data_IF_401178637762
#
_entry.id   IF_401178637762
#
_cell.length_a   1.000
_cell.length_b   1.000
_cell.length_c   1.000
_cell.angle_alpha   90.00
_cell.angle_beta   90.00
_cell.angle_gamma   90.00
#
_symmetry.space_group_name_H-M   'P 1'
#
loop_
_entity.id
_entity.type
_entity.pdbx_description
1 polymer ?
#
# COMPACT_ATOMS: atom_id res chain seq x y z
N UNK A 1 11.94 -3.21 -21.13
CA UNK A 1 12.60 -1.89 -21.29
C UNK A 1 13.80 -1.59 -20.29
N UNK A 2 13.45 -1.61 -18.73
CA UNK A 2 14.51 -1.90 -18.29
C UNK A 2 15.11 -3.17 -17.63
N UNK A 3 15.11 -4.03 -18.33
CA UNK A 3 15.83 -5.73 -17.61
C UNK A 3 16.76 -5.28 -17.35
N UNK A 4 17.97 -4.34 -17.76
CA UNK A 4 19.58 -4.58 -16.95
C UNK A 4 19.67 -4.13 -15.66
N UNK A 5 18.33 -3.00 -15.29
CA UNK A 5 18.44 -1.96 -14.80
C UNK A 5 17.78 -2.54 -12.89
N UNK A 6 16.82 -3.73 -13.53
CA UNK A 6 15.76 -3.88 -12.08
C UNK A 6 16.53 -4.87 -11.25
N UNK A 7 16.47 -4.67 -10.45
CA UNK A 7 16.92 -5.09 -9.24
C UNK A 7 18.29 -5.32 -8.78
N UNK A 8 19.18 -3.96 -9.99
CA UNK A 8 20.67 -3.83 -10.05
C UNK A 8 20.84 -2.82 -9.31
N UNK A 9 20.01 -1.35 -9.85
CA UNK A 9 20.03 0.28 -9.55
C UNK A 9 18.48 0.46 -9.39
N UNK A 10 17.31 -0.02 -10.21
CA UNK A 10 16.12 0.23 -9.96
C UNK A 10 15.25 -0.37 -9.56
N UNK A 11 14.35 -0.15 -8.46
CA UNK A 11 12.90 -0.88 -8.52
C UNK A 11 11.38 -0.42 -9.34
N UNK A 12 10.92 -0.92 -10.11
CA UNK A 12 9.42 -0.73 -11.01
C UNK A 12 8.51 -1.15 -10.39
N UNK A 13 7.49 -0.32 -10.22
CA UNK A 13 6.60 -0.53 -9.95
C UNK A 13 5.05 0.25 -10.55
N UNK A 14 4.04 -0.66 -11.74
CA UNK A 14 3.33 0.16 -12.42
C UNK A 14 4.29 1.49 -13.34
N UNK A 15 3.74 2.75 -12.85
CA UNK A 15 4.38 3.95 -13.62
C UNK A 15 5.35 4.91 -12.63
N UNK A 16 5.57 3.79 -11.27
CA UNK A 16 6.28 4.32 -10.38
C UNK A 16 7.94 3.68 -10.36
N UNK A 17 8.74 4.85 -10.92
CA UNK A 17 10.45 4.38 -10.96
C UNK A 17 11.11 4.41 -9.66
N UNK A 18 12.00 3.45 -8.83
CA UNK A 18 12.65 4.05 -7.65
C UNK A 18 14.16 3.61 -8.24
N UNK A 19 14.85 4.66 -8.20
CA UNK A 19 16.29 3.77 -8.35
C UNK A 19 17.14 3.72 -6.93
N UNK A 20 18.32 3.39 -6.89
CA UNK A 20 19.43 3.21 -5.68
C UNK A 20 20.58 2.76 -5.71
N UNK A 21 21.03 3.37 -4.96
CA UNK A 21 22.55 3.05 -5.06
C UNK A 21 23.10 3.43 -3.70
N UNK A 22 24.53 2.94 -2.79
CA UNK A 22 25.21 3.45 -1.92
C UNK A 22 26.00 4.34 -2.23
N UNK A 23 26.50 5.08 -3.33
CA UNK A 23 26.95 6.24 -3.14
C UNK A 23 26.00 7.16 -4.50
N UNK A 24 26.35 8.12 -3.69
CA UNK A 24 26.07 9.57 -5.03
C UNK A 24 26.49 9.21 -6.36
N UNK A 25 27.64 9.10 -6.92
CA UNK A 25 28.31 9.12 -8.11
C UNK A 25 27.16 7.41 -8.58
N UNK A 26 27.21 6.72 -8.15
CA UNK A 26 26.41 5.09 -8.65
C UNK A 26 24.65 5.71 -8.68
N UNK A 27 24.34 6.32 -8.10
CA UNK A 27 22.64 6.91 -7.66
C UNK A 27 22.72 7.74 -9.28
N UNK A 28 23.81 8.82 -9.96
CA UNK A 28 23.41 9.66 -10.91
C UNK A 28 23.88 9.17 -12.01
N UNK A 29 24.83 7.75 -11.98
CA UNK A 29 24.70 7.02 -13.43
C UNK A 29 23.63 6.09 -13.66
N UNK A 30 23.27 5.25 -12.50
CA UNK A 30 21.37 5.02 -12.49
C UNK A 30 20.81 6.26 -13.11
N UNK A 31 20.43 7.10 -12.69
CA UNK A 31 19.38 7.90 -13.42
C UNK A 31 20.10 8.63 -14.49
N UNK A 32 21.03 8.29 -14.93
CA UNK A 32 21.77 8.89 -16.52
C UNK A 32 21.21 7.59 -17.24
N UNK A 33 21.17 5.70 -16.96
CA UNK A 33 20.92 4.98 -17.85
C UNK A 33 19.19 5.01 -17.78
N UNK A 34 18.57 5.55 -17.11
CA UNK A 34 16.80 5.13 -16.68
C UNK A 34 16.69 6.56 -17.65
N UNK A 35 17.36 7.33 -17.58
CA UNK A 35 16.94 8.79 -18.91
C UNK A 35 16.98 8.61 -20.06
N UNK A 36 18.29 7.94 -20.64
CA UNK A 36 18.62 7.37 -21.93
C UNK A 36 17.70 6.28 -22.28
N UNK A 37 17.55 5.35 -21.53
CA UNK A 37 16.24 4.52 -21.52
C UNK A 37 14.67 5.04 -21.98
N UNK A 38 14.72 5.77 -21.23
CA UNK A 38 13.19 6.63 -21.14
C UNK A 38 13.03 7.66 -22.61
N UNK A 39 14.14 8.03 -23.14
CA UNK A 39 14.32 8.81 -24.18
C UNK A 39 14.29 7.94 -25.27
N UNK A 40 14.92 6.61 -25.84
CA UNK A 40 15.02 5.98 -26.35
C UNK A 40 13.70 5.06 -26.96
N UNK A 41 12.95 5.03 -25.77
CA UNK A 41 11.65 4.67 -25.88
C UNK A 41 10.53 5.70 -25.59
N UNK A 42 10.43 7.03 -25.70
CA UNK A 42 9.73 7.94 -26.06
C UNK A 42 8.24 7.79 -24.41
N UNK A 43 9.37 7.51 -23.46
CA UNK A 43 8.57 7.85 -21.86
C UNK A 43 8.87 8.92 -21.54
N UNK A 44 8.17 9.71 -21.04
CA UNK A 44 7.58 11.09 -20.91
C UNK A 44 7.77 11.01 -18.79
N UNK A 45 8.57 11.64 -18.33
CA UNK A 45 8.42 11.39 -16.70
C UNK A 45 7.92 12.86 -16.71
N UNK A 46 7.19 12.79 -15.05
CA UNK A 46 6.63 14.43 -14.49
C UNK A 46 7.72 14.77 -13.92
N UNK A 47 8.30 16.03 -14.17
CA UNK A 47 9.20 16.59 -13.79
C UNK A 47 8.92 17.06 -11.70
N UNK A 48 7.59 17.59 -11.87
CA UNK A 48 7.15 17.96 -10.86
C UNK A 48 7.20 16.66 -9.67
N UNK A 49 6.53 15.45 -9.98
CA UNK A 49 6.46 14.28 -9.42
C UNK A 49 8.16 13.39 -8.83
N UNK A 50 8.84 13.65 -9.76
CA UNK A 50 10.28 12.88 -9.50
C UNK A 50 11.27 13.75 -8.12
N UNK A 51 11.46 13.27 -7.55
CA UNK A 51 12.36 13.52 -6.28
C UNK A 51 13.67 12.76 -6.51
N UNK A 52 15.02 13.54 -6.30
CA UNK A 52 15.73 13.48 -6.61
C UNK A 52 17.23 13.14 -4.93
N UNK A 53 17.86 12.33 -5.38
CA UNK A 53 19.11 12.29 -4.09
C UNK A 53 18.57 12.51 -2.78
N UNK A 54 17.19 11.56 -2.35
CA UNK A 54 16.69 11.80 -1.22
C UNK A 54 17.71 10.39 -0.72
N UNK A 55 17.94 10.86 1.02
CA UNK A 55 18.34 9.90 2.46
C UNK A 55 16.70 9.38 2.34
N UNK A 56 15.64 9.52 2.16
CA UNK A 56 14.59 8.40 2.62
C UNK A 56 13.76 9.05 1.30
N UNK A 57 12.53 7.79 0.75
CA UNK A 57 12.22 8.12 -0.33
C UNK A 57 10.64 7.11 0.09
N UNK A 58 10.11 7.95 0.05
CA UNK A 58 8.32 7.48 -0.21
C UNK A 58 8.65 7.03 -1.51
N UNK A 59 7.50 5.87 -1.48
CA UNK A 59 7.46 4.73 -2.46
C UNK A 59 6.27 3.76 -2.27
N UNK A 60 5.48 3.55 -2.90
CA UNK A 60 4.48 2.43 -3.21
C UNK A 60 3.60 2.41 -1.54
N UNK A 61 3.56 3.41 -1.10
CA UNK A 61 3.03 3.58 0.59
C UNK A 61 3.62 3.06 1.44
N UNK A 62 5.41 3.05 1.59
CA UNK A 62 6.21 2.37 2.37
C UNK A 62 7.53 4.01 1.72
N UNK A 63 8.20 3.89 3.10
CA UNK A 63 9.09 4.99 3.24
C UNK A 63 10.31 3.99 3.31
N UNK A 64 11.51 4.34 2.41
CA UNK A 64 12.62 3.44 2.32
C UNK A 64 13.71 4.62 2.87
N UNK A 65 14.66 3.95 3.58
CA UNK A 65 16.20 4.74 4.15
C UNK A 65 17.19 3.83 4.07
N UNK A 66 18.38 4.65 5.02
CA UNK A 66 19.54 3.64 5.09
C UNK A 66 18.91 2.35 6.50
N UNK A 67 17.80 2.68 7.43
CA UNK A 67 17.34 1.96 8.48
C UNK A 67 17.14 0.77 7.79
N UNK A 68 16.13 0.47 6.63
CA UNK A 68 15.08 0.06 6.18
C UNK A 68 13.94 0.72 5.76
N UNK A 69 12.85 -0.54 5.59
CA UNK A 69 11.90 0.42 4.72
C UNK A 69 10.51 -0.36 6.26
N UNK A 70 10.14 0.97 6.31
CA UNK A 70 9.14 1.20 6.81
C UNK A 70 7.63 1.91 6.49
N UNK A 71 6.54 1.89 6.94
CA UNK A 71 5.57 1.99 6.91
C UNK A 71 4.77 3.54 6.50
N UNK A 72 4.37 4.02 5.91
CA UNK A 72 4.12 5.69 5.75
C UNK A 72 2.85 6.09 6.83
N UNK A 73 3.60 7.25 7.45
CA UNK A 73 2.52 7.02 9.03
C UNK A 73 1.35 7.68 8.73
N UNK A 74 1.74 8.65 7.12
CA UNK A 74 0.20 9.06 6.20
C UNK A 74 -0.71 8.41 6.29
N UNK A 75 -0.51 6.76 5.52
CA UNK A 75 -1.20 5.98 5.54
C UNK A 75 -1.61 4.90 6.52
N UNK A 76 -0.44 4.77 7.37
CA UNK A 76 -1.00 4.53 8.57
C UNK A 76 -2.54 5.52 9.59
N UNK A 77 -1.99 6.41 9.24
CA UNK A 77 -2.93 7.42 10.31
C UNK A 77 -4.27 7.64 9.51
N UNK A 78 -4.51 7.41 8.20
CA UNK A 78 -5.65 6.93 6.97
C UNK A 78 -6.27 5.95 7.50
N UNK A 79 -5.87 4.94 8.13
CA UNK A 79 -6.01 3.77 8.29
C UNK A 79 -6.78 3.82 9.60
N UNK A 80 -6.42 4.61 10.67
CA UNK A 80 -7.09 5.08 12.06
C UNK A 80 -8.03 5.79 12.14
N UNK A 81 -7.95 7.15 10.93
CA UNK A 81 -9.12 8.22 11.23
C UNK A 81 -10.00 7.68 10.17
N UNK A 82 -10.36 5.88 10.05
CA UNK A 82 -11.39 5.59 9.43
C UNK A 82 -12.47 5.56 10.30
N UNK A 83 -13.62 5.82 9.94
CA UNK A 83 -15.15 5.71 10.92
C UNK A 83 -15.28 4.17 11.06
N UNK A 84 -15.74 3.94 12.34
CA UNK A 84 -16.31 2.60 12.17
C UNK A 84 -17.25 2.31 11.80
N UNK A 85 -16.81 0.88 10.95
CA UNK A 85 -17.49 0.27 10.13
C UNK A 85 -19.17 0.11 10.80
N UNK A 86 -20.50 0.73 10.24
CA UNK A 86 -21.81 0.55 10.27
C UNK A 86 -22.55 -0.27 9.47
N UNK A 87 -22.23 -0.28 8.43
CA UNK A 87 -22.88 -1.87 7.52
C UNK A 87 -21.74 -2.43 7.26
N UNK A 88 -22.22 -4.04 6.61
CA UNK A 88 -21.84 -4.74 6.35
C UNK A 88 -20.44 -4.63 5.12
N UNK A 89 -20.91 -3.70 4.23
CA UNK A 89 -19.98 -2.89 3.32
C UNK A 89 -18.87 -2.36 3.56
N UNK A 90 -19.30 -1.66 5.19
CA UNK A 90 -18.20 -0.63 5.80
C UNK A 90 -17.03 -1.83 6.30
N UNK A 91 -17.41 -2.28 6.59
CA UNK A 91 -16.55 -3.53 7.38
C UNK A 91 -15.82 -4.37 6.47
N UNK A 92 -16.45 -4.43 5.07
CA UNK A 92 -15.74 -5.70 4.08
C UNK A 92 -14.58 -4.39 3.58
N UNK A 93 -14.60 -3.14 3.37
CA UNK A 93 -13.84 -1.92 2.88
C UNK A 93 -12.93 -1.72 3.73
N UNK A 94 -13.35 -2.19 5.74
CA UNK A 94 -12.34 -1.49 6.87
C UNK A 94 -11.10 -2.80 6.51
N UNK A 95 -11.77 -4.31 6.24
CA UNK A 95 -10.91 -5.25 6.28
C UNK A 95 -9.88 -5.10 4.71
N UNK A 96 -10.61 -5.08 3.35
CA UNK A 96 -9.60 -5.04 2.37
C UNK A 96 -8.80 -3.37 2.87
N UNK A 97 -9.10 -3.00 3.55
CA UNK A 97 -8.28 -1.44 3.74
C UNK A 97 -7.16 -1.85 4.18
N UNK A 98 -7.35 -2.90 5.50
CA UNK A 98 -5.84 -3.01 6.41
C UNK A 98 -4.97 -4.32 5.92
N UNK A 99 -5.29 -4.74 4.63
CA UNK A 99 -4.75 -6.22 3.77
C UNK A 99 -3.75 -5.63 3.42
N UNK A 100 -3.10 -4.35 3.32
CA UNK A 100 -2.04 -3.73 2.98
C UNK A 100 -0.35 -4.22 4.28
N UNK A 101 -1.59 -4.46 5.47
CA UNK A 101 -0.99 -4.33 6.40
C UNK A 101 -0.22 -5.84 6.62
N UNK A 102 -0.81 -6.92 6.55
CA UNK A 102 -0.94 -7.74 6.42
C UNK A 102 0.50 -8.98 6.77
N UNK A 103 1.25 -8.27 6.27
CA UNK A 103 3.28 -9.04 6.12
C UNK A 103 3.77 -8.21 7.00
N UNK A 104 3.48 -7.44 7.66
CA UNK A 104 4.15 -6.70 8.64
C UNK A 104 3.57 -7.04 10.03
N UNK A 105 2.42 -7.31 10.17
CA UNK A 105 1.60 -7.77 11.71
C UNK A 105 1.61 -9.72 12.03
N UNK A 106 2.52 -9.23 12.68
CA UNK A 106 2.60 -11.00 12.78
C UNK A 106 0.99 -11.80 13.66
N UNK A 107 0.69 -12.39 12.86
CA UNK A 107 -0.35 -13.59 12.76
C UNK A 107 -1.39 -12.39 12.53
N UNK A 108 -1.07 -11.62 11.38
CA UNK A 108 -2.70 -10.82 10.92
C UNK A 108 -3.51 -11.51 11.00
N UNK A 109 -3.69 -12.83 10.18
CA UNK A 109 -4.94 -13.61 9.66
C UNK A 109 -5.70 -13.75 10.93
N UNK A 110 -5.31 -14.38 11.99
CA UNK A 110 -5.74 -14.89 13.96
C UNK A 110 -6.17 -13.29 14.09
N UNK A 111 -5.47 -12.48 14.28
CA UNK A 111 -6.23 -11.28 14.47
C UNK A 111 -6.99 -10.50 13.41
N UNK A 112 -7.65 -10.84 12.48
CA UNK A 112 -8.25 -10.31 11.55
C UNK A 112 -9.88 -11.47 11.51
N UNK A 113 -9.31 -12.39 11.72
CA UNK A 113 -10.48 -13.57 11.73
C UNK A 113 -11.77 -13.50 12.68
N UNK A 114 -12.02 -12.48 13.29
CA UNK A 114 -13.24 -12.12 14.22
C UNK A 114 -14.02 -11.46 13.33
N UNK A 115 -13.17 -9.99 12.88
CA UNK A 115 -14.20 -9.29 12.37
C UNK A 115 -14.75 -10.02 10.69
N UNK A 116 -13.58 -10.74 10.11
CA UNK A 116 -14.04 -11.47 9.10
C UNK A 116 -15.44 -12.33 8.82
N UNK A 117 -15.02 -13.18 10.29
CA UNK A 117 -16.16 -13.96 10.53
C UNK A 117 -17.87 -13.20 11.00
N UNK A 118 -17.53 -11.72 11.62
CA UNK A 118 -18.69 -11.28 11.44
C UNK A 118 -19.65 -10.67 10.36
N UNK A 119 -18.38 -10.66 9.29
CA UNK A 119 -18.81 -10.12 7.74
C UNK A 119 -19.07 -11.22 7.34
N UNK A 120 -18.75 -12.40 6.94
CA UNK A 120 -19.45 -13.35 7.08
C UNK A 120 -21.20 -13.49 7.17
N UNK A 121 -21.37 -13.47 8.67
CA UNK A 121 -22.55 -14.20 9.28
C UNK A 121 -23.36 -12.70 9.04
N UNK A 122 -23.45 -11.10 9.06
CA UNK A 122 -23.84 -10.39 7.88
C UNK A 122 -23.98 -10.27 6.82
N UNK A 123 -23.24 -11.32 5.94
CA UNK A 123 -23.93 -11.39 4.69
C UNK A 123 -24.88 -12.98 4.67
N UNK A 124 -24.94 -13.66 5.10
CA UNK A 124 -25.66 -14.76 5.39
C UNK A 124 -27.03 -14.13 5.73
N UNK A 125 -27.22 -13.08 6.69
CA UNK A 125 -28.03 -12.19 7.67
C UNK A 125 -28.98 -11.70 5.83
N UNK A 126 -28.26 -11.01 5.24
CA UNK A 126 -28.69 -10.47 4.35
C UNK A 126 -29.06 -11.33 2.78
N UNK A 127 -28.94 -12.51 3.13
CA UNK A 127 -29.39 -13.34 1.61
C UNK A 127 -28.11 -13.04 0.74
N UNK A 128 -27.26 -13.53 1.29
CA UNK A 128 -25.77 -13.44 0.16
C UNK A 128 -24.51 -12.49 -0.46
N UNK A 129 -23.66 -12.65 -0.47
CA UNK A 129 -22.66 -11.18 -1.20
C UNK A 129 -23.15 -10.60 -2.45
N UNK A 130 -23.74 -10.97 -3.43
CA UNK A 130 -24.25 -10.61 -4.50
C UNK A 130 -25.22 -9.34 -4.37
N UNK A 131 -26.43 -9.58 -3.04
CA UNK A 131 -27.62 -9.03 -2.87
C UNK A 131 -27.81 -8.01 -2.47
N UNK A 132 -26.89 -6.83 -1.52
CA UNK A 132 -26.92 -6.26 -1.05
C UNK A 132 -26.22 -5.09 -0.73
N UNK A 133 -26.73 -4.36 -1.31
CA UNK A 133 -25.33 -3.06 -1.08
C UNK A 133 -26.06 -1.78 -0.14
N UNK A 134 -27.19 -2.41 1.10
CA UNK A 134 -27.45 -1.30 2.18
C UNK A 134 -27.99 -2.29 3.22
N UNK A 135 -27.32 -1.96 4.03
CA UNK A 135 -28.07 -1.94 5.72
C UNK A 135 -28.20 -3.18 6.45
N UNK A 136 -27.46 -4.31 6.28
CA UNK A 136 -27.39 -4.74 7.79
C UNK A 136 -26.46 -3.99 8.55
N UNK A 137 -27.07 -3.34 10.15
CA UNK A 137 -26.20 -2.88 11.16
C UNK A 137 -25.39 -4.10 11.09
N UNK A 138 -24.11 -3.82 11.63
CA UNK A 138 -22.91 -4.16 12.48
C UNK A 138 -23.25 -3.66 13.61
N UNK A 139 -23.64 -4.81 14.46
CA UNK A 139 -24.34 -4.44 15.84
C UNK A 139 -23.27 -3.91 16.64
N UNK A 140 -23.70 -3.14 17.63
CA UNK A 140 -22.69 -2.19 18.97
C UNK A 140 -21.75 -3.32 18.97
N UNK A 141 -20.85 -3.31 18.86
CA UNK A 141 -19.99 -4.32 19.75
C UNK A 141 -18.66 -3.71 20.15
N UNK A 142 -18.70 -3.28 21.51
CA UNK A 142 -17.91 -2.30 22.65
C UNK A 142 -16.28 -2.95 21.77
N UNK A 143 -15.66 -2.04 20.31
CA UNK A 143 -14.24 -2.74 20.76
C UNK A 143 -13.40 -2.45 21.06
N UNK A 144 -13.84 -2.66 22.53
CA UNK A 144 -12.75 -1.82 23.82
C UNK A 144 -11.73 -3.12 24.11
N UNK A 145 -11.57 -3.53 22.95
CA UNK A 145 -10.47 -4.70 23.43
C UNK A 145 -9.50 -4.59 22.08
N UNK A 146 -9.59 -3.47 21.06
CA UNK A 146 -8.52 -2.92 19.83
C UNK A 146 -8.00 -1.70 20.25
#
# INVERSE_FOLDING_TARGET
MFQDELYRSLLIWLDDLLGYDKSKEGLLAALERVLAICESRGLKLNPKKCRFFETEARWCGRILSSEGVKHDPERIKALQDLKMPVTGRDLQQFICAMNWMRMSITKYNVIVQPITELLESVYKAAGGRIRQKRASQVARMSWAMW
#
